data_IF_218855790756
#
_entry.id   IF_218855790756
#
_cell.length_a   1.000
_cell.length_b   1.000
_cell.length_c   1.000
_cell.angle_alpha   90.00
_cell.angle_beta   90.00
_cell.angle_gamma   90.00
#
_symmetry.space_group_name_H-M   'P 1'
#
loop_
_entity.id
_entity.type
_entity.pdbx_description
1 polymer ?
#
# COMPACT_ATOMS: atom_id res chain seq x y z
N UNK A 1 -3.30 -28.65 -28.83
CA UNK A 1 -2.09 -27.97 -28.17
C UNK A 1 -2.97 -27.60 -26.90
N UNK A 2 -2.76 -28.55 -25.74
CA UNK A 2 -3.84 -28.28 -24.17
C UNK A 2 -2.92 -27.42 -23.72
N UNK A 3 -3.74 -25.95 -23.54
CA UNK A 3 -2.98 -24.68 -22.85
C UNK A 3 -3.67 -24.99 -21.40
N UNK A 4 -3.79 -25.83 -20.77
CA UNK A 4 -4.15 -25.92 -19.47
C UNK A 4 -3.13 -25.29 -18.35
N UNK A 5 -3.35 -23.69 -18.50
CA UNK A 5 -3.18 -23.37 -17.61
C UNK A 5 -3.21 -23.15 -16.25
N UNK A 6 -2.48 -24.01 -15.54
CA UNK A 6 -2.24 -24.47 -13.89
C UNK A 6 -2.23 -23.22 -13.74
N UNK A 7 -3.35 -22.82 -12.52
CA UNK A 7 -3.23 -21.80 -11.36
C UNK A 7 -2.26 -22.55 -10.64
N UNK A 8 -1.16 -21.69 -10.64
CA UNK A 8 0.39 -22.15 -9.92
C UNK A 8 -0.31 -21.30 -8.42
N UNK A 9 -0.87 -21.87 -7.46
CA UNK A 9 -1.05 -21.60 -5.83
C UNK A 9 0.30 -21.53 -5.37
N UNK A 10 0.73 -20.06 -5.29
CA UNK A 10 2.30 -19.88 -4.42
C UNK A 10 1.38 -20.25 -3.10
N UNK A 11 2.23 -21.52 -2.35
CA UNK A 11 1.63 -21.91 -1.04
C UNK A 11 1.99 -21.36 0.05
N UNK A 12 3.23 -20.32 -0.15
CA UNK A 12 3.19 -19.84 0.63
C UNK A 12 3.30 -18.25 0.85
N UNK A 13 1.93 -18.03 2.15
CA UNK A 13 1.88 -17.02 2.62
C UNK A 13 3.05 -15.85 2.89
N UNK A 14 3.04 -14.78 2.95
CA UNK A 14 3.88 -13.73 3.52
C UNK A 14 4.51 -14.18 4.50
N UNK A 15 6.02 -14.73 4.47
CA UNK A 15 7.21 -14.90 5.60
C UNK A 15 7.10 -13.74 6.85
N UNK A 16 6.39 -12.32 6.76
CA UNK A 16 6.64 -11.37 7.86
C UNK A 16 5.01 -11.30 7.86
N UNK A 17 4.66 -11.12 9.28
CA UNK A 17 3.19 -10.24 9.39
C UNK A 17 3.48 -8.89 9.68
N UNK A 18 3.08 -7.88 9.02
CA UNK A 18 3.09 -6.44 9.10
C UNK A 18 1.74 -5.89 9.65
N UNK A 19 0.90 -5.55 10.73
CA UNK A 19 -0.14 -4.83 11.15
C UNK A 19 0.51 -3.87 11.60
N UNK A 20 -0.09 -2.46 11.24
CA UNK A 20 -0.26 -0.91 11.59
C UNK A 20 -0.72 -0.50 11.50
N UNK A 21 -1.62 0.13 12.65
CA UNK A 21 -2.50 0.95 12.38
C UNK A 21 -3.67 0.61 11.49
N UNK A 22 -3.92 1.33 10.38
CA UNK A 22 -5.12 0.86 9.25
C UNK A 22 -4.53 -0.05 8.46
N UNK A 23 -3.43 -1.32 8.44
CA UNK A 23 -2.88 -1.78 7.54
C UNK A 23 -2.59 -3.13 8.15
N UNK A 24 -3.29 -3.83 7.57
CA UNK A 24 -2.86 -5.56 7.59
C UNK A 24 -2.67 -6.19 6.44
N UNK A 25 -1.07 -7.24 6.29
CA UNK A 25 -1.38 -7.34 5.09
C UNK A 25 -1.61 -9.13 4.97
N UNK A 26 -2.07 -9.66 6.30
CA UNK A 26 -2.80 -10.89 6.30
C UNK A 26 -4.29 -11.08 5.10
N UNK A 27 -4.26 -9.91 4.71
CA UNK A 27 -5.38 -9.14 3.77
C UNK A 27 -4.33 -9.74 1.99
N UNK A 28 -3.21 -10.26 1.84
CA UNK A 28 -3.17 -11.19 0.89
C UNK A 28 -3.00 -12.56 0.95
N UNK A 29 -3.33 -13.10 1.91
CA UNK A 29 -3.38 -14.37 1.99
C UNK A 29 -4.80 -15.18 1.45
N UNK A 30 -4.21 -15.93 0.73
CA UNK A 30 -5.11 -16.52 -0.66
C UNK A 30 -5.37 -15.86 -1.71
N UNK A 31 -4.31 -14.26 -1.90
CA UNK A 31 -4.77 -13.86 -3.05
C UNK A 31 -4.17 -14.73 -4.25
N UNK A 32 -4.74 -15.00 -5.34
CA UNK A 32 -4.76 -15.18 -6.85
C UNK A 32 -4.40 -14.04 -7.68
N UNK A 33 -2.93 -14.44 -7.87
CA UNK A 33 -2.71 -13.60 -8.87
C UNK A 33 -2.77 -13.91 -9.78
N UNK A 34 -2.89 -12.81 -11.01
CA UNK A 34 -3.01 -13.61 -12.71
C UNK A 34 -1.90 -12.92 -13.35
N UNK A 35 -0.67 -14.02 -14.15
CA UNK A 35 0.01 -13.84 -14.95
C UNK A 35 0.41 -11.98 -15.28
N UNK A 36 1.31 -11.23 -15.38
CA UNK A 36 1.41 -9.86 -15.57
C UNK A 36 0.76 -9.16 -14.55
N UNK A 37 0.21 -9.37 -13.50
CA UNK A 37 -0.32 -8.46 -12.66
C UNK A 37 1.28 -7.41 -12.36
N UNK A 38 0.98 -6.56 -11.73
CA UNK A 38 1.82 -5.61 -11.23
C UNK A 38 1.34 -5.11 -9.78
N UNK A 39 2.43 -5.48 -8.40
CA UNK A 39 2.37 -4.85 -7.29
C UNK A 39 3.56 -4.04 -7.10
N UNK A 40 2.79 -2.51 -7.23
CA UNK A 40 3.34 -1.48 -6.37
C UNK A 40 4.01 -1.43 -4.85
N UNK A 41 5.01 -1.57 -4.82
CA UNK A 41 5.18 -1.88 -3.41
C UNK A 41 6.22 -0.76 -3.17
N UNK A 42 5.66 0.92 -2.50
CA UNK A 42 6.42 1.62 -2.22
C UNK A 42 6.38 1.79 -0.56
N UNK A 43 6.96 2.62 -0.27
CA UNK A 43 6.84 3.55 1.48
C UNK A 43 5.97 4.42 1.30
N UNK A 44 5.73 4.59 2.11
CA UNK A 44 4.47 5.89 2.41
C UNK A 44 5.29 7.25 1.77
N UNK A 45 5.06 8.42 1.47
CA UNK A 45 5.02 9.56 0.73
C UNK A 45 6.33 9.43 -0.49
N UNK A 46 6.79 7.82 -0.63
CA UNK A 46 7.69 7.72 -1.80
C UNK A 46 7.41 7.97 -2.92
N UNK A 47 5.93 7.91 -3.79
CA UNK A 47 5.65 8.29 -5.01
C UNK A 47 4.53 7.08 -5.50
N UNK A 48 3.95 6.75 -4.52
CA UNK A 48 3.05 5.64 -5.08
C UNK A 48 2.30 6.06 -5.89
N UNK A 49 1.32 7.14 -5.49
CA UNK A 49 0.65 7.43 -6.35
C UNK A 49 1.38 7.70 -7.66
N UNK A 50 2.07 8.53 -7.99
CA UNK A 50 3.08 8.66 -9.56
C UNK A 50 3.14 7.57 -10.08
N UNK A 51 3.28 6.43 -9.20
CA UNK A 51 3.95 5.05 -10.05
C UNK A 51 2.37 4.28 -10.51
N UNK A 52 1.26 4.63 -9.30
CA UNK A 52 0.03 4.02 -10.16
C UNK A 52 -0.58 4.77 -11.60
N UNK A 53 0.04 6.26 -11.12
CA UNK A 53 -0.39 6.87 -12.62
C UNK A 53 0.10 6.54 -13.66
N UNK A 54 1.76 6.36 -13.36
CA UNK A 54 2.45 6.03 -14.36
C UNK A 54 2.16 4.68 -15.52
N UNK A 55 1.92 3.10 -14.63
CA UNK A 55 1.26 2.14 -14.71
C UNK A 55 0.70 2.26 -15.43
N UNK A 56 -0.97 3.24 -14.61
CA UNK A 56 -2.24 3.55 -15.33
C UNK A 56 -2.23 4.15 -17.18
N UNK A 57 -1.51 5.05 -17.10
CA UNK A 57 -0.98 5.68 -18.56
C UNK A 57 -0.22 4.60 -19.58
N UNK A 58 0.14 3.80 -19.06
CA UNK A 58 1.23 2.99 -19.78
C UNK A 58 0.19 1.66 -20.22
N UNK A 59 -1.17 1.09 -19.26
CA UNK A 59 -2.04 0.32 -19.54
C UNK A 59 -3.38 0.76 -20.08
N UNK A 60 -3.48 1.90 -20.49
CA UNK A 60 -4.90 2.69 -20.79
C UNK A 60 -4.65 3.36 -22.02
N UNK A 61 -3.20 4.15 -21.95
CA UNK A 61 -2.38 4.14 -22.89
C UNK A 61 -3.31 5.91 -23.30
N UNK A 62 -4.17 6.88 -22.43
CA UNK A 62 -4.72 8.05 -22.21
C UNK A 62 -4.58 8.34 -21.06
N UNK A 63 -5.11 9.86 -21.10
CA UNK A 63 -4.83 10.48 -19.51
C UNK A 63 -6.76 10.50 -19.12
N UNK A 64 -7.51 10.22 -19.79
CA UNK A 64 -9.12 9.65 -19.77
C UNK A 64 -9.06 8.31 -19.07
N UNK A 65 -8.83 8.25 -17.46
CA UNK A 65 -9.12 7.30 -16.93
C UNK A 65 -10.50 6.53 -16.86
N UNK A 66 -10.43 5.09 -17.18
CA UNK A 66 -11.98 4.62 -16.95
C UNK A 66 -12.88 4.62 -15.85
N UNK A 67 -12.08 4.75 -14.56
CA UNK A 67 -12.28 5.25 -13.36
C UNK A 67 -11.25 5.58 -12.59
N UNK A 68 -11.07 6.60 -11.07
CA UNK A 68 -10.87 6.48 -9.98
C UNK A 68 -9.44 5.93 -9.77
N UNK A 69 -8.63 6.48 -9.96
CA UNK A 69 -7.08 5.57 -9.62
C UNK A 69 -6.84 4.76 -8.69
N UNK A 70 -7.84 4.98 -7.62
CA UNK A 70 -8.11 4.03 -5.94
C UNK A 70 -8.70 2.96 -6.37
N UNK A 71 -9.77 3.03 -7.43
CA UNK A 71 -10.79 2.20 -7.98
C UNK A 71 -9.74 0.94 -9.02
N UNK A 72 -8.66 1.57 -9.85
CA UNK A 72 -8.12 1.07 -10.62
C UNK A 72 -6.82 0.10 -10.21
N UNK A 73 -6.43 0.79 -9.08
CA UNK A 73 -5.17 0.20 -8.43
C UNK A 73 -5.76 0.39 -6.16
N UNK A 74 -6.52 -0.62 -6.35
CA UNK A 74 -6.99 -0.26 -4.79
C UNK A 74 -5.49 -1.00 -4.01
N UNK A 75 -5.91 0.05 -3.13
CA UNK A 75 -4.72 -0.29 -1.74
C UNK A 75 -5.04 -1.79 -1.00
N UNK A 76 -4.26 -2.99 -1.05
CA UNK A 76 -4.61 -4.26 -0.71
C UNK A 76 -4.67 -4.20 0.89
N UNK A 77 -3.70 -3.80 1.38
CA UNK A 77 -3.66 -3.52 3.16
C UNK A 77 -4.78 -3.04 3.66
N UNK A 78 -5.63 -2.04 2.96
CA UNK A 78 -6.33 -0.85 3.83
C UNK A 78 -7.53 -1.30 4.71
N UNK A 79 -7.75 -1.16 5.68
CA UNK A 79 -8.33 -2.20 6.92
C UNK A 79 -9.81 -1.65 6.43
N UNK A 80 -10.43 -0.10 6.02
CA UNK A 80 -11.32 0.33 5.92
C UNK A 80 -11.97 0.08 4.77
N UNK A 81 -11.56 -0.68 4.04
CA UNK A 81 -12.26 -1.24 2.77
C UNK A 81 -12.67 -2.57 3.00
N UNK A 82 -13.91 -3.07 2.91
CA UNK A 82 -14.18 -4.75 2.86
C UNK A 82 -13.35 -5.69 1.85
N UNK A 83 -12.39 -6.58 2.54
CA UNK A 83 -12.21 -7.45 1.57
C UNK A 83 -12.36 -7.89 0.31
N UNK A 84 -13.55 -8.93 0.81
CA UNK A 84 -14.64 -9.37 -0.35
C UNK A 84 -14.47 -8.45 -1.39
N UNK A 85 -15.40 -7.12 -1.22
CA UNK A 85 -15.51 -6.12 -2.23
C UNK A 85 -14.35 -5.87 -2.81
N UNK A 86 -13.15 -5.52 -2.02
CA UNK A 86 -11.81 -5.18 -2.51
C UNK A 86 -11.55 -6.44 -3.61
N UNK A 87 -11.40 -7.94 -3.56
CA UNK A 87 -10.89 -9.17 -4.16
C UNK A 87 -11.45 -9.28 -4.97
N UNK A 88 -13.25 -8.90 -5.41
CA UNK A 88 -13.95 -9.10 -6.12
C UNK A 88 -13.88 -7.94 -7.46
N UNK A 89 -13.59 -6.66 -7.17
CA UNK A 89 -13.60 -5.82 -7.69
C UNK A 89 -12.23 -5.98 -8.81
N UNK A 90 -10.95 -6.69 -8.02
CA UNK A 90 -9.53 -6.81 -8.55
C UNK A 90 -10.12 -7.96 -9.31
N UNK A 91 -10.98 -8.96 -9.26
CA UNK A 91 -11.47 -9.94 -10.13
C UNK A 91 -12.18 -8.96 -11.37
N UNK A 92 -12.90 -8.30 -11.01
CA UNK A 92 -13.76 -8.03 -12.09
C UNK A 92 -13.01 -7.35 -13.73
N UNK A 93 -11.96 -6.61 -12.95
CA UNK A 93 -10.98 -5.75 -14.10
C UNK A 93 -10.27 -6.68 -15.28
N UNK A 94 -10.76 -5.96 -16.30
CA UNK A 94 -10.41 -6.63 -17.64
C UNK A 94 -9.48 -6.15 -18.01
N UNK A 95 -8.70 -5.20 -17.58
CA UNK A 95 -7.32 -4.49 -17.62
C UNK A 95 -5.81 -5.25 -16.86
N UNK A 96 -4.59 -5.03 -17.36
CA UNK A 96 -3.71 -5.31 -16.57
C UNK A 96 -3.83 -4.77 -14.86
N UNK A 97 -3.71 -5.82 -14.08
CA UNK A 97 -3.90 -5.42 -12.60
C UNK A 97 -3.12 -4.68 -12.04
N UNK A 98 -2.94 -3.51 -11.43
CA UNK A 98 -2.06 -2.88 -10.56
C UNK A 98 -2.44 -2.88 -9.96
N UNK A 99 -1.61 -3.02 -8.54
CA UNK A 99 -1.76 -3.19 -6.73
C UNK A 99 -1.37 -2.52 -6.25
N UNK A 100 -1.92 -1.40 -5.64
CA UNK A 100 -1.09 -0.97 -4.31
C UNK A 100 -0.86 -1.40 -3.19
N UNK A 101 0.40 -1.44 -2.56
CA UNK A 101 0.92 -1.70 -1.18
C UNK A 101 1.97 -0.99 -1.04
N UNK A 102 1.88 -1.20 0.69
CA UNK A 102 2.58 -0.54 1.13
C UNK A 102 3.75 -1.61 2.41
N UNK A 103 3.28 -2.23 1.91
CA UNK A 103 4.09 -3.57 2.84
C UNK A 103 5.23 -4.26 2.01
N UNK A 104 6.41 -4.20 2.50
CA UNK A 104 7.94 -4.81 2.07
C UNK A 104 7.70 -5.89 1.15
N UNK A 105 8.66 -6.18 0.21
CA UNK A 105 8.50 -7.82 -0.17
C UNK A 105 8.24 -8.82 0.62
N UNK A 106 9.10 -8.91 1.95
CA UNK A 106 9.35 -9.94 2.96
C UNK A 106 7.64 -10.42 3.29
N UNK A 107 6.45 -9.18 3.00
CA UNK A 107 5.43 -9.32 3.97
C UNK A 107 4.40 -9.64 2.74
N UNK A 108 4.97 -10.05 1.57
CA UNK A 108 4.51 -10.21 0.03
C UNK A 108 4.17 -11.66 -0.61
N UNK A 109 3.31 -11.91 -0.98
CA UNK A 109 3.18 -13.50 -1.59
C UNK A 109 4.27 -12.91 -2.67
N UNK A 110 4.89 -13.90 -3.46
CA UNK A 110 5.53 -13.67 -4.47
C UNK A 110 5.91 -15.28 -5.26
N UNK A 111 5.11 -14.05 -6.52
CA UNK A 111 5.04 -14.84 -7.54
C UNK A 111 5.71 -14.59 -8.72
N UNK A 112 6.36 -15.58 -9.50
CA UNK A 112 7.22 -14.92 -11.00
C UNK A 112 6.66 -14.78 -11.86
N UNK A 113 5.34 -14.51 -12.11
CA UNK A 113 4.29 -14.08 -12.83
C UNK A 113 4.14 -12.77 -12.90
N UNK A 114 4.20 -12.29 -11.85
CA UNK A 114 3.62 -10.80 -11.02
C UNK A 114 5.20 -9.64 -11.67
N UNK A 115 4.88 -8.59 -11.60
CA UNK A 115 5.68 -7.34 -11.59
C UNK A 115 6.02 -6.73 -10.35
N UNK A 116 6.70 -7.28 -9.72
CA UNK A 116 6.89 -6.37 -8.53
C UNK A 116 7.44 -4.78 -8.29
N UNK A 117 7.19 -3.74 -9.20
CA UNK A 117 7.79 -2.15 -8.85
C UNK A 117 7.61 -1.66 -7.54
N UNK A 118 9.87 -1.43 -6.66
CA UNK A 118 9.82 -1.08 -5.54
C UNK A 118 10.23 0.29 -6.08
N UNK A 119 9.63 1.24 -5.33
CA UNK A 119 10.18 2.83 -5.41
C UNK A 119 10.51 3.32 -3.70
N UNK A 120 11.62 4.27 -4.32
CA UNK A 120 12.15 4.25 -2.90
C UNK A 120 12.80 6.03 -3.43
N UNK A 121 11.99 6.87 -1.67
CA UNK A 121 12.71 8.30 -1.76
C UNK A 121 13.87 8.64 -0.70
N UNK A 122 14.59 9.47 -0.93
CA UNK A 122 15.25 10.08 0.08
C UNK A 122 14.79 10.15 1.40
N UNK A 123 15.39 9.59 2.61
CA UNK A 123 14.83 9.27 3.74
C UNK A 123 13.94 10.58 4.42
N UNK A 124 14.85 11.32 4.46
CA UNK A 124 14.75 13.28 5.31
C UNK A 124 13.59 13.61 3.96
N UNK A 125 13.88 13.29 2.70
CA UNK A 125 12.37 14.20 2.18
C UNK A 125 10.77 13.58 2.33
N UNK A 126 11.34 12.00 2.34
CA UNK A 126 10.14 11.19 3.01
C UNK A 126 9.60 11.59 4.24
N UNK A 127 10.52 11.93 5.25
CA UNK A 127 9.72 12.47 6.38
C UNK A 127 8.95 13.96 6.45
N UNK A 128 9.50 14.69 5.75
CA UNK A 128 9.19 16.00 5.55
C UNK A 128 7.55 15.54 5.05
N UNK A 129 7.71 15.25 3.89
CA UNK A 129 6.46 14.98 3.18
C UNK A 129 5.47 14.17 4.49
N UNK A 130 5.78 13.70 5.08
CA UNK A 130 5.46 12.50 6.17
C UNK A 130 4.49 13.45 7.33
N UNK A 131 5.53 14.05 7.74
CA UNK A 131 4.91 15.45 8.70
C UNK A 131 3.66 16.16 8.09
N UNK A 132 4.34 16.74 6.92
CA UNK A 132 2.83 17.89 6.45
C UNK A 132 1.15 16.74 5.84
N UNK A 133 1.89 15.26 5.71
CA UNK A 133 0.91 14.04 5.77
C UNK A 133 0.26 14.35 6.92
N UNK A 134 0.91 14.08 8.09
CA UNK A 134 0.17 14.06 8.84
C UNK A 134 -0.89 15.35 9.82
N UNK A 135 0.04 16.67 9.42
CA UNK A 135 -0.60 18.08 9.43
C UNK A 135 -1.87 17.78 9.32
N UNK A 136 -2.00 17.86 8.07
CA UNK A 136 -3.07 17.59 6.90
C UNK A 136 -4.01 16.27 6.88
N UNK A 137 -4.17 15.40 7.89
CA UNK A 137 -4.69 14.13 7.70
C UNK A 137 -6.09 14.47 9.19
N UNK A 138 -6.87 14.27 8.26
CA UNK A 138 -8.49 14.21 9.30
C UNK A 138 -8.34 12.37 10.02
N UNK A 139 -7.62 12.64 11.17
CA UNK A 139 -7.47 11.40 11.85
C UNK A 139 -8.99 10.99 12.52
N UNK A 140 -9.62 12.00 12.71
CA UNK A 140 -10.77 11.45 13.43
C UNK A 140 -11.96 11.00 12.34
N UNK A 141 -11.93 11.15 10.80
CA UNK A 141 -12.53 10.77 9.84
C UNK A 141 -12.33 9.14 9.53
N UNK A 142 -10.22 8.84 9.87
CA UNK A 142 -10.06 7.97 9.32
C UNK A 142 -10.09 6.84 10.75
N UNK A 143 -10.17 7.15 11.84
CA UNK A 143 -10.81 6.14 12.96
C UNK A 143 -12.63 5.97 12.90
N UNK A 144 -13.30 6.75 12.01
CA UNK A 144 -14.56 6.64 11.88
C UNK A 144 -15.01 5.36 10.98
N UNK A 145 -13.90 5.61 9.73
CA UNK A 145 -13.82 4.79 8.64
C UNK A 145 -12.95 3.28 9.00
N UNK A 146 -12.37 3.17 10.03
CA UNK A 146 -11.75 2.31 10.46
C UNK A 146 -12.21 1.81 11.60
N UNK A 147 -13.43 2.32 12.26
CA UNK A 147 -14.20 1.77 12.81
C UNK A 147 -13.49 1.42 14.94
N UNK A 148 -12.55 2.42 14.57
CA UNK A 148 -11.92 2.83 16.34
C UNK A 148 -12.65 3.62 17.32
N UNK A 149 -12.53 3.59 18.22
CA UNK A 149 -13.08 4.21 19.01
C UNK A 149 -13.03 5.39 19.10
N UNK A 150 -13.45 6.61 19.16
CA UNK A 150 -13.28 7.89 19.27
C UNK A 150 -12.28 8.34 20.25
N UNK A 151 -11.30 8.25 20.00
CA UNK A 151 -10.07 8.64 20.56
C UNK A 151 -10.05 10.87 20.43
N UNK A 152 -10.02 11.09 21.89
CA UNK A 152 -9.95 12.82 21.77
C UNK A 152 -9.40 13.68 20.73
N UNK A 153 -9.47 14.65 20.87
CA UNK A 153 -8.66 15.42 19.51
C UNK A 153 -7.36 15.12 19.60
N UNK A 154 -6.66 14.71 18.47
CA UNK A 154 -5.49 14.46 17.96
C UNK A 154 -4.45 15.96 18.56
N UNK A 155 -3.38 15.59 19.32
CA UNK A 155 -2.33 16.49 19.79
C UNK A 155 -1.92 17.02 18.75
N UNK A 156 -1.44 18.72 18.81
CA UNK A 156 -1.53 18.77 17.51
C UNK A 156 0.56 18.30 17.10
N UNK A 157 0.96 18.33 15.88
CA UNK A 157 2.37 17.55 15.74
C UNK A 157 3.42 18.92 16.18
N UNK A 158 4.62 18.67 16.80
CA UNK A 158 5.77 19.05 17.88
C UNK A 158 6.20 19.95 15.89
N UNK A 159 6.82 21.25 16.51
CA UNK A 159 7.58 22.07 15.38
C UNK A 159 8.54 21.14 14.14
N UNK A 160 8.71 21.06 13.16
CA UNK A 160 9.02 20.31 11.98
C UNK A 160 10.47 19.70 12.61
N UNK A 161 11.03 21.05 13.25
CA UNK A 161 12.61 20.20 13.53
C UNK A 161 12.83 19.54 14.27
N UNK A 162 11.86 19.59 15.59
CA UNK A 162 11.67 18.72 17.25
C UNK A 162 11.39 17.36 16.34
N UNK A 163 10.25 17.35 15.64
CA UNK A 163 9.62 16.16 14.94
C UNK A 163 10.46 15.65 14.00
N UNK A 164 11.64 15.72 13.00
CA UNK A 164 12.38 15.54 12.53
C UNK A 164 13.49 14.63 12.91
N UNK A 165 13.81 15.07 14.23
CA UNK A 165 15.01 14.58 15.98
C UNK A 165 14.51 13.54 16.07
N UNK A 166 12.91 13.59 16.76
CA UNK A 166 12.40 12.52 17.27
C UNK A 166 12.49 11.60 16.49
N UNK A 167 11.92 11.46 15.19
CA UNK A 167 12.27 10.96 13.72
C UNK A 167 13.27 10.05 13.53
N UNK A 168 14.38 10.85 13.63
CA UNK A 168 15.85 10.07 13.13
C UNK A 168 16.08 9.23 14.50
N UNK A 169 15.93 9.80 15.75
CA UNK A 169 16.23 9.14 17.32
C UNK A 169 15.51 8.18 17.16
N UNK A 170 14.48 8.04 16.67
CA UNK A 170 13.45 6.74 16.76
C UNK A 170 14.19 5.30 16.22
N UNK A 171 14.90 4.64 18.14
CA UNK A 171 15.37 3.24 17.97
C UNK A 171 13.58 2.39 17.88
N UNK A 172 12.91 2.18 16.50
CA UNK A 172 12.42 1.82 16.14
C UNK A 172 12.92 -0.22 16.25
N UNK A 173 11.80 -0.76 17.01
CA UNK A 173 11.36 -1.87 16.23
C UNK A 173 11.30 -2.47 14.73
N UNK A 174 12.33 -3.25 14.38
CA UNK A 174 12.31 -3.56 12.46
C UNK A 174 10.87 -3.15 12.12
N UNK A 175 9.72 -3.29 12.68
CA UNK A 175 8.34 -3.34 12.27
C UNK A 175 8.04 -1.91 12.11
N UNK A 176 8.18 -1.10 13.22
CA UNK A 176 8.43 0.18 13.46
C UNK A 176 8.93 1.20 12.07
N UNK A 177 9.79 0.59 11.96
CA UNK A 177 10.94 1.38 10.89
C UNK A 177 10.79 0.74 9.96
N UNK A 178 9.66 0.02 9.62
CA UNK A 178 8.94 -0.90 8.27
C UNK A 178 7.72 0.61 8.03
N UNK A 179 7.32 0.65 9.32
CA UNK A 179 5.99 1.53 9.35
C UNK A 179 6.64 3.25 9.15
N UNK A 180 7.32 3.60 9.60
CA UNK A 180 8.13 4.85 9.60
C UNK A 180 9.03 5.16 8.73
N UNK A 181 9.85 4.36 7.85
CA UNK A 181 10.55 4.06 6.59
C UNK A 181 10.00 3.25 5.68
N UNK A 182 8.80 2.81 5.81
CA UNK A 182 8.26 1.62 4.46
C UNK A 182 6.79 2.57 4.99
N UNK A 183 6.04 2.94 6.12
CA UNK A 183 5.24 4.31 5.95
C UNK A 183 5.44 4.98 4.86
#
# INVERSE_FOLDING_TARGET
MDDSGGAFVVDHGPDVRYRIGHQDNSRWDGFVFHPGDIVISTRSRSGTTWMQMICALLIFQTPDLPAPLAELSPWMEWLSLDREELLAGLAAQKHRRFIKTHTPLKGLPLDPRVTYVVVARHPLDMAVSLYHHYANLDVRRLNELAGYPETGTPEPLPPLREWLLSWVAQDCDPYQRLDTLAG
#
